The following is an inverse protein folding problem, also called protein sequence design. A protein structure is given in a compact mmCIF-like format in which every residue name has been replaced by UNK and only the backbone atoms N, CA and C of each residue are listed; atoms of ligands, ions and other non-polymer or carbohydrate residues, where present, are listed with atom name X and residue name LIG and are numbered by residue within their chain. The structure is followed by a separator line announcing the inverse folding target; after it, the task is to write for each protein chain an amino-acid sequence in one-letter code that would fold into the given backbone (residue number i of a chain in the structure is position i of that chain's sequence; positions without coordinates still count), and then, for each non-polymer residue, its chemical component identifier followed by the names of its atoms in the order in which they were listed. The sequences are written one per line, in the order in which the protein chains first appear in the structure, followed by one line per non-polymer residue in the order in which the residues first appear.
data_IF_080489409364
#
_entry.id   IF_080489409364
#
_cell.length_a   1.000
_cell.length_b   1.000
_cell.length_c   1.000
_cell.angle_alpha   90.00
_cell.angle_beta   90.00
_cell.angle_gamma   90.00
#
_symmetry.space_group_name_H-M   'P 1'
#
loop_
_entity.id
_entity.type
_entity.pdbx_description
1 polymer ?
2 polymer ?
#
loop_
_entity_poly.entity_id
_entity_poly.type
_entity_poly.pdbx_seq_one_letter_code
_entity_poly.pdbx_strand_id
2 'polyribonucleotide' 'UUC' ?
#
# COMPACT_ATOMS: atom_id res chain seq x y z
N UNK A 1 21.27 -5.47 -0.02
CA UNK A 1 21.05 -6.88 0.41
C UNK A 1 20.06 -7.64 -0.46
N UNK A 2 19.35 -8.59 0.14
CA UNK A 2 18.34 -9.39 -0.56
C UNK A 2 17.10 -8.54 -0.83
N UNK A 3 16.60 -8.59 -2.06
CA UNK A 3 15.47 -7.76 -2.50
C UNK A 3 14.14 -8.20 -1.87
N UNK A 4 13.20 -7.25 -1.82
CA UNK A 4 11.84 -7.49 -1.33
C UNK A 4 10.85 -7.42 -2.49
N UNK A 5 9.59 -7.77 -2.21
CA UNK A 5 8.52 -7.80 -3.22
C UNK A 5 7.55 -6.64 -2.99
N UNK A 6 7.55 -5.68 -3.93
CA UNK A 6 6.88 -4.39 -3.76
C UNK A 6 5.48 -4.37 -4.38
N UNK A 7 4.52 -3.83 -3.62
CA UNK A 7 3.11 -3.77 -4.03
C UNK A 7 2.68 -2.31 -4.19
N UNK A 8 2.28 -1.94 -5.40
CA UNK A 8 1.70 -0.63 -5.70
C UNK A 8 0.25 -0.59 -5.21
N UNK A 9 -0.15 0.53 -4.61
CA UNK A 9 -1.53 0.76 -4.17
C UNK A 9 -1.98 2.12 -4.72
N UNK A 10 -2.98 2.10 -5.61
CA UNK A 10 -3.51 3.31 -6.24
C UNK A 10 -4.89 3.70 -5.72
N UNK A 11 -5.30 4.92 -6.04
CA UNK A 11 -6.61 5.49 -5.67
C UNK A 11 -6.85 5.51 -4.16
N UNK A 12 -5.93 6.17 -3.46
CA UNK A 12 -6.02 6.37 -2.01
C UNK A 12 -6.70 7.70 -1.72
N UNK A 13 -7.50 7.73 -0.66
CA UNK A 13 -8.11 8.97 -0.17
C UNK A 13 -7.01 9.91 0.34
N UNK A 14 -7.18 11.24 0.17
CA UNK A 14 -6.13 12.17 0.61
C UNK A 14 -5.85 12.18 2.12
N UNK A 15 -6.83 11.75 2.92
CA UNK A 15 -6.67 11.63 4.37
C UNK A 15 -5.87 10.39 4.81
N UNK A 16 -5.64 9.44 3.90
CA UNK A 16 -4.91 8.20 4.21
C UNK A 16 -3.41 8.48 4.39
N UNK A 17 -2.84 7.92 5.46
CA UNK A 17 -1.45 8.13 5.85
C UNK A 17 -0.65 6.83 5.77
N UNK A 18 0.64 6.91 6.07
CA UNK A 18 1.52 5.74 6.17
C UNK A 18 1.14 4.80 7.34
N UNK A 19 0.56 5.36 8.40
CA UNK A 19 0.17 4.58 9.58
C UNK A 19 -0.97 3.60 9.30
N UNK A 20 -2.06 4.10 8.73
CA UNK A 20 -3.26 3.27 8.48
C UNK A 20 -3.18 2.39 7.22
N UNK A 21 -2.40 2.80 6.22
CA UNK A 21 -2.13 1.94 5.05
C UNK A 21 -1.25 0.74 5.42
N UNK A 22 -0.38 0.91 6.41
CA UNK A 22 0.39 -0.20 6.99
C UNK A 22 -0.51 -1.16 7.77
N UNK A 23 -1.47 -0.60 8.51
CA UNK A 23 -2.44 -1.39 9.28
C UNK A 23 -3.41 -2.19 8.39
N UNK A 24 -3.75 -1.65 7.22
CA UNK A 24 -4.63 -2.33 6.26
C UNK A 24 -3.96 -3.52 5.57
N UNK A 25 -2.64 -3.41 5.34
CA UNK A 25 -1.85 -4.46 4.68
C UNK A 25 -1.07 -5.36 5.65
N UNK A 26 -1.17 -5.11 6.96
CA UNK A 26 -0.52 -5.95 7.98
C UNK A 26 -1.08 -7.38 8.11
N UNK A 27 -2.41 -7.57 7.97
CA UNK A 27 -3.02 -8.91 8.07
C UNK A 27 -2.51 -10.00 7.10
N UNK A 28 -1.89 -9.60 5.99
CA UNK A 28 -1.36 -10.55 5.00
C UNK A 28 0.00 -11.10 5.42
N UNK A 29 0.86 -10.22 5.92
CA UNK A 29 2.17 -10.62 6.46
C UNK A 29 2.96 -9.45 6.99
N UNK A 30 4.20 -9.72 7.43
CA UNK A 30 5.08 -8.66 7.93
C UNK A 30 5.55 -7.76 6.79
N UNK A 31 5.73 -6.48 7.11
CA UNK A 31 6.01 -5.44 6.12
C UNK A 31 7.41 -4.88 6.36
N UNK A 32 8.28 -4.97 5.35
CA UNK A 32 9.62 -4.39 5.41
C UNK A 32 9.56 -2.86 5.32
N UNK A 33 8.70 -2.35 4.44
CA UNK A 33 8.42 -0.92 4.35
C UNK A 33 7.05 -0.68 3.72
N UNK A 34 6.38 0.38 4.17
CA UNK A 34 5.14 0.86 3.55
C UNK A 34 5.08 2.38 3.63
N UNK A 35 4.53 3.02 2.60
CA UNK A 35 4.34 4.47 2.60
C UNK A 35 3.31 4.95 1.58
N UNK A 36 2.78 6.15 1.83
CA UNK A 36 1.96 6.88 0.87
C UNK A 36 2.84 8.00 0.31
N UNK A 37 2.88 8.12 -1.02
CA UNK A 37 3.72 9.11 -1.68
C UNK A 37 3.05 10.48 -1.58
N UNK A 38 3.67 11.38 -0.83
CA UNK A 38 3.23 12.78 -0.74
C UNK A 38 4.00 13.62 -1.76
N UNK A 39 3.40 14.74 -2.16
CA UNK A 39 4.07 15.71 -3.04
C UNK A 39 5.13 16.46 -2.25
N UNK A 40 6.34 16.54 -2.81
CA UNK A 40 7.48 17.18 -2.13
C UNK A 40 7.26 18.67 -1.85
N UNK A 41 6.57 19.36 -2.76
CA UNK A 41 6.26 20.78 -2.59
C UNK A 41 5.18 21.00 -1.53
N UNK A 42 3.97 20.50 -1.79
CA UNK A 42 2.80 20.79 -0.95
C UNK A 42 2.77 19.96 0.33
N UNK A 43 2.97 18.65 0.19
CA UNK A 43 2.89 17.71 1.31
C UNK A 43 1.58 16.93 1.39
N UNK A 44 0.62 17.26 0.53
CA UNK A 44 -0.61 16.48 0.40
C UNK A 44 -0.33 15.14 -0.27
N UNK A 45 -1.25 14.19 -0.08
CA UNK A 45 -1.14 12.85 -0.66
C UNK A 45 -1.27 12.92 -2.18
N UNK A 46 -0.32 12.31 -2.89
CA UNK A 46 -0.33 12.29 -4.36
C UNK A 46 -1.49 11.45 -4.91
N UNK A 47 -1.89 10.41 -4.18
CA UNK A 47 -2.98 9.52 -4.59
C UNK A 47 -2.64 8.04 -4.49
N UNK A 48 -1.35 7.71 -4.49
CA UNK A 48 -0.88 6.32 -4.46
C UNK A 48 0.18 6.08 -3.39
N UNK A 49 0.51 4.81 -3.17
CA UNK A 49 1.54 4.40 -2.21
C UNK A 49 2.19 3.07 -2.56
N UNK A 50 3.11 2.64 -1.70
CA UNK A 50 3.83 1.36 -1.85
C UNK A 50 3.84 0.58 -0.54
N UNK A 51 3.84 -0.75 -0.66
CA UNK A 51 3.94 -1.67 0.49
C UNK A 51 4.82 -2.86 0.10
N UNK A 52 6.01 -2.94 0.68
CA UNK A 52 6.96 -4.02 0.38
C UNK A 52 6.93 -5.12 1.44
N UNK A 53 6.54 -6.32 1.03
CA UNK A 53 6.55 -7.50 1.90
C UNK A 53 7.86 -8.28 1.75
N UNK A 54 8.19 -9.06 2.77
CA UNK A 54 9.37 -9.94 2.74
C UNK A 54 9.12 -11.15 1.85
N UNK A 55 7.97 -11.79 2.05
CA UNK A 55 7.56 -12.98 1.30
C UNK A 55 6.78 -12.57 0.05
N UNK A 56 6.85 -13.40 -1.00
CA UNK A 56 6.13 -13.14 -2.26
C UNK A 56 4.74 -13.79 -2.27
N UNK A 57 4.63 -15.00 -1.72
CA UNK A 57 3.33 -15.65 -1.49
C UNK A 57 2.68 -15.01 -0.26
N UNK A 58 2.29 -13.75 -0.42
CA UNK A 58 1.99 -12.84 0.70
C UNK A 58 1.61 -11.47 0.11
N UNK A 59 2.50 -10.93 -0.72
CA UNK A 59 2.20 -9.78 -1.57
C UNK A 59 1.22 -10.21 -2.66
N UNK A 60 1.47 -11.39 -3.23
CA UNK A 60 0.56 -12.07 -4.17
C UNK A 60 -0.88 -12.16 -3.64
N UNK A 61 -1.03 -12.47 -2.35
CA UNK A 61 -2.33 -12.42 -1.67
C UNK A 61 -2.86 -10.99 -1.56
N UNK A 62 -2.00 -10.09 -1.09
CA UNK A 62 -2.35 -8.67 -0.89
C UNK A 62 -2.83 -7.96 -2.16
N UNK A 63 -2.29 -8.34 -3.31
CA UNK A 63 -2.73 -7.79 -4.61
C UNK A 63 -4.11 -8.32 -5.00
N UNK A 64 -4.30 -9.63 -4.89
CA UNK A 64 -5.56 -10.28 -5.29
C UNK A 64 -6.71 -9.93 -4.34
N UNK A 65 -6.43 -9.93 -3.04
CA UNK A 65 -7.47 -9.74 -2.01
C UNK A 65 -7.95 -8.28 -1.92
N UNK A 66 -7.02 -7.33 -2.02
CA UNK A 66 -7.33 -5.90 -1.90
C UNK A 66 -7.72 -5.21 -3.21
N UNK A 67 -7.80 -5.96 -4.32
CA UNK A 67 -8.12 -5.38 -5.63
C UNK A 67 -9.53 -4.85 -5.75
N UNK A 68 -9.71 -3.60 -5.32
CA UNK A 68 -11.02 -2.92 -5.33
C UNK A 68 -11.74 -2.85 -3.99
N UNK A 69 -11.04 -3.19 -2.90
CA UNK A 69 -11.62 -3.10 -1.55
C UNK A 69 -11.62 -1.66 -1.06
N UNK A 70 -12.59 -1.33 -0.22
CA UNK A 70 -12.77 0.04 0.26
C UNK A 70 -11.79 0.37 1.38
N UNK A 71 -11.16 1.54 1.28
CA UNK A 71 -10.20 2.03 2.28
C UNK A 71 -10.25 3.56 2.30
N UNK A 72 -10.76 4.11 3.40
CA UNK A 72 -10.98 5.56 3.52
C UNK A 72 -12.07 6.07 2.58
N UNK A 73 -13.13 5.29 2.42
CA UNK A 73 -14.24 5.64 1.53
C UNK A 73 -13.91 5.67 0.04
N UNK A 74 -12.91 4.88 -0.37
CA UNK A 74 -12.51 4.79 -1.78
C UNK A 74 -12.02 3.38 -2.12
N UNK A 75 -12.43 2.86 -3.27
CA UNK A 75 -11.90 1.59 -3.78
C UNK A 75 -10.49 1.81 -4.32
N UNK A 76 -9.61 0.84 -4.05
CA UNK A 76 -8.19 0.95 -4.38
C UNK A 76 -7.78 -0.02 -5.49
N UNK A 77 -6.79 0.39 -6.28
CA UNK A 77 -6.09 -0.51 -7.18
C UNK A 77 -4.97 -1.19 -6.41
N UNK A 78 -4.58 -2.38 -6.85
CA UNK A 78 -3.41 -3.08 -6.31
C UNK A 78 -2.68 -3.85 -7.40
N UNK A 79 -1.35 -3.75 -7.39
CA UNK A 79 -0.50 -4.38 -8.40
C UNK A 79 0.95 -4.34 -7.91
N UNK A 80 1.89 -4.90 -8.68
CA UNK A 80 3.30 -4.96 -8.27
C UNK A 80 3.96 -3.57 -8.30
#
# INVERSE_FOLDING_TARGET
GANHFHVFVGDLSPEITTEDIKAAFAPFGRISDARVVKDMATGKSKGYGFVSFFNKWDAENAIQQMGGQWLGGRQIRTNW
#
